data_IF_380423082754
#
_entry.id   IF_380423082754
#
_cell.length_a   1.000
_cell.length_b   1.000
_cell.length_c   1.000
_cell.angle_alpha   90.00
_cell.angle_beta   90.00
_cell.angle_gamma   90.00
#
_symmetry.space_group_name_H-M   'P 1'
#
loop_
_entity.id
_entity.type
_entity.pdbx_description
1 polymer ?
#
# COMPACT_ATOMS: atom_id res chain seq x y z
N UNK A 1 10.45 71.16 14.34
CA UNK A 1 10.60 69.50 13.49
C UNK A 1 9.55 69.05 14.07
N UNK A 2 8.04 68.91 13.09
CA UNK A 2 7.44 68.02 13.27
C UNK A 2 7.14 66.67 12.07
N UNK A 3 7.25 65.84 12.55
CA UNK A 3 6.87 64.50 11.95
C UNK A 3 6.27 63.89 11.58
N UNK A 4 5.32 63.47 10.54
CA UNK A 4 4.63 63.10 10.44
C UNK A 4 4.01 61.94 10.28
N UNK A 5 2.97 61.48 11.07
CA UNK A 5 2.93 59.80 11.22
C UNK A 5 2.24 59.46 9.70
N UNK A 6 3.08 58.45 9.17
CA UNK A 6 2.75 57.78 8.15
C UNK A 6 1.68 56.97 8.41
N UNK A 7 0.90 57.06 7.63
CA UNK A 7 -0.68 56.02 8.04
C UNK A 7 0.06 54.33 7.14
N UNK A 8 -0.09 53.64 7.53
CA UNK A 8 0.31 52.32 6.67
C UNK A 8 -1.23 51.68 6.11
N UNK A 9 -1.07 51.95 5.29
CA UNK A 9 -2.05 51.22 3.88
C UNK A 9 -2.08 49.91 3.80
N UNK A 10 -2.79 49.40 4.50
CA UNK A 10 -2.93 47.54 4.15
C UNK A 10 -4.01 47.56 2.90
N UNK A 11 -3.26 46.83 2.25
CA UNK A 11 -3.48 46.52 1.02
C UNK A 11 -4.71 45.61 0.99
N UNK A 12 -6.16 45.83 0.28
CA UNK A 12 -7.26 45.78 0.78
C UNK A 12 -7.50 44.20 0.63
N UNK A 13 -7.44 43.15 1.63
CA UNK A 13 -7.10 42.39 1.97
C UNK A 13 -9.00 41.78 1.69
N UNK A 14 -9.62 40.99 0.64
CA UNK A 14 -10.37 40.58 0.28
C UNK A 14 -10.71 39.44 1.31
N UNK A 15 -11.83 40.13 1.48
CA UNK A 15 -12.70 39.11 3.01
C UNK A 15 -13.13 38.16 2.37
N UNK A 16 -13.21 36.43 3.36
CA UNK A 16 -13.48 35.67 2.42
C UNK A 16 -15.42 35.67 2.22
N UNK A 17 -15.72 36.82 3.22
CA UNK A 17 -17.31 36.97 3.40
C UNK A 17 -17.37 37.48 1.58
N UNK A 18 -16.53 37.79 0.32
CA UNK A 18 -16.83 38.60 -0.95
C UNK A 18 -16.93 37.00 -1.39
N UNK A 19 -16.51 35.73 -1.50
CA UNK A 19 -16.31 34.36 -1.91
C UNK A 19 -18.22 33.75 -2.21
N UNK A 20 -18.74 33.23 -3.26
CA UNK A 20 -19.76 32.75 -3.51
C UNK A 20 -19.96 31.79 -2.83
N UNK A 21 -21.13 31.11 -2.79
CA UNK A 21 -21.66 30.26 -1.01
C UNK A 21 -21.08 28.60 -1.70
N UNK A 22 -21.33 28.76 -3.42
CA UNK A 22 -20.77 27.36 -3.47
C UNK A 22 -19.05 27.06 -3.13
N UNK A 23 -18.42 28.23 -3.62
CA UNK A 23 -17.20 28.22 -2.82
C UNK A 23 -16.60 27.69 -1.60
N UNK A 24 -17.67 28.42 -0.49
CA UNK A 24 -17.75 28.53 0.52
C UNK A 24 -17.67 27.21 1.64
N UNK A 25 -18.81 26.28 0.85
CA UNK A 25 -19.12 25.53 0.92
C UNK A 25 -18.09 24.53 0.67
N UNK A 26 -17.44 24.40 -0.89
CA UNK A 26 -15.97 23.81 -1.03
C UNK A 26 -14.81 23.98 -0.13
N UNK A 27 -14.89 24.96 0.23
CA UNK A 27 -13.69 25.10 1.13
C UNK A 27 -14.00 24.58 2.76
N UNK A 28 -15.62 24.97 2.98
CA UNK A 28 -15.93 24.03 4.37
C UNK A 28 -15.84 22.14 4.22
N UNK A 29 -15.96 21.28 2.69
CA UNK A 29 -16.00 20.35 2.69
C UNK A 29 -14.18 20.09 2.34
N UNK A 30 -13.81 20.37 3.25
CA UNK A 30 -12.20 20.62 2.93
C UNK A 30 -11.70 20.58 4.74
N UNK A 31 -12.19 21.00 5.32
CA UNK A 31 -12.32 20.82 6.88
C UNK A 31 -12.82 20.16 7.19
N UNK A 32 -12.21 19.59 8.69
CA UNK A 32 -13.22 18.47 9.37
C UNK A 32 -13.94 19.24 9.95
N UNK A 33 -15.60 18.18 9.68
CA UNK A 33 -16.58 18.57 9.97
C UNK A 33 -17.31 19.53 10.85
N UNK A 34 -16.54 19.15 12.16
CA UNK A 34 -16.69 19.74 13.68
C UNK A 34 -16.24 20.99 13.10
N UNK A 35 -15.28 21.36 12.86
CA UNK A 35 -15.13 22.69 12.19
C UNK A 35 -15.98 23.46 11.57
N UNK A 36 -16.48 22.86 10.28
CA UNK A 36 -17.00 23.30 9.42
C UNK A 36 -18.58 23.61 9.65
N UNK A 37 -19.07 23.06 10.91
CA UNK A 37 -20.40 22.85 11.82
C UNK A 37 -20.09 24.13 12.77
N UNK A 38 -18.60 24.28 13.20
CA UNK A 38 -18.89 25.45 14.35
C UNK A 38 -18.55 27.13 13.28
N UNK A 39 -18.40 27.10 12.05
CA UNK A 39 -18.61 28.04 11.24
C UNK A 39 -20.42 28.92 11.09
N UNK A 40 -20.80 27.86 11.93
CA UNK A 40 -22.41 28.37 11.91
C UNK A 40 -23.17 29.21 12.84
N UNK A 41 -22.23 29.97 13.86
CA UNK A 41 -22.15 30.52 14.79
C UNK A 41 -21.46 31.95 14.37
N UNK A 42 -20.60 32.05 12.82
CA UNK A 42 -20.06 33.49 12.26
C UNK A 42 -21.34 34.32 12.00
N UNK A 43 -22.26 33.99 11.18
CA UNK A 43 -23.58 34.89 11.08
C UNK A 43 -24.41 33.82 10.11
N UNK A 44 -25.43 34.43 10.26
CA UNK A 44 -27.00 33.93 9.17
C UNK A 44 -26.46 33.20 7.75
N UNK A 45 -25.35 34.03 7.17
CA UNK A 45 -25.21 33.38 6.16
C UNK A 45 -24.36 31.73 6.17
N UNK A 46 -23.27 32.19 6.88
CA UNK A 46 -22.05 30.55 7.63
C UNK A 46 -23.26 29.43 8.31
N UNK A 47 -24.27 29.89 8.63
CA UNK A 47 -24.97 28.90 8.92
C UNK A 47 -25.71 28.48 7.83
N UNK A 48 -26.55 29.20 6.88
CA UNK A 48 -27.07 28.01 5.60
C UNK A 48 -25.89 27.58 4.79
N UNK A 49 -24.65 27.81 4.89
CA UNK A 49 -23.33 27.02 3.51
C UNK A 49 -23.40 25.42 4.59
N UNK A 50 -23.36 25.13 5.80
CA UNK A 50 -23.73 23.46 5.66
C UNK A 50 -24.46 23.15 4.96
N UNK A 51 -25.43 23.12 4.31
CA UNK A 51 -25.77 22.05 3.16
C UNK A 51 -25.20 22.23 2.00
N UNK A 52 -24.13 22.83 1.67
CA UNK A 52 -23.22 22.93 0.82
C UNK A 52 -22.16 21.85 0.54
N UNK A 53 -22.08 21.69 2.52
CA UNK A 53 -20.78 20.71 2.59
C UNK A 53 -21.28 19.41 1.80
N UNK A 54 -19.87 18.96 1.11
CA UNK A 54 -20.32 17.87 0.60
C UNK A 54 -19.54 16.31 0.86
N UNK A 55 -19.19 16.58 1.99
CA UNK A 55 -17.81 15.47 1.99
C UNK A 55 -18.08 15.54 3.92
N UNK A 56 -18.45 14.70 4.84
CA UNK A 56 -18.28 14.86 6.43
C UNK A 56 -17.55 13.38 6.78
N UNK A 57 -16.85 14.02 8.03
CA UNK A 57 -16.13 13.32 8.53
C UNK A 57 -16.46 13.35 10.28
N UNK A 58 -16.72 12.32 10.67
CA UNK A 58 -17.44 12.17 11.76
C UNK A 58 -16.65 11.20 12.73
N UNK A 59 -15.58 11.52 14.30
CA UNK A 59 -14.63 10.49 14.64
C UNK A 59 -14.95 10.58 16.13
N UNK A 60 -15.39 9.82 16.98
CA UNK A 60 -15.64 9.47 18.05
C UNK A 60 -14.38 9.52 18.77
N UNK A 61 -13.27 8.95 18.24
CA UNK A 61 -12.14 8.74 19.32
C UNK A 61 -11.50 9.99 19.75
N UNK A 62 -11.58 11.18 18.83
CA UNK A 62 -11.13 12.43 18.46
C UNK A 62 -11.22 13.08 20.06
N UNK A 63 -12.24 12.60 20.27
CA UNK A 63 -13.63 13.42 21.33
C UNK A 63 -12.60 12.96 22.74
N UNK A 64 -12.05 12.34 23.00
CA UNK A 64 -11.07 12.20 24.76
C UNK A 64 -12.19 11.30 25.49
N UNK A 65 -11.67 10.21 25.56
CA UNK A 65 -11.72 9.05 26.42
C UNK A 65 -13.08 9.07 27.15
N UNK A 66 -14.09 10.51 27.13
CA UNK A 66 -15.37 9.60 28.37
C UNK A 66 -15.86 8.99 27.75
N UNK A 67 -15.87 7.28 28.50
CA UNK A 67 -16.88 6.21 28.29
C UNK A 67 -18.63 6.64 28.32
N UNK A 68 -18.51 7.56 28.31
CA UNK A 68 -20.05 8.10 28.97
C UNK A 68 -21.40 8.83 27.18
N UNK A 69 -20.31 8.46 26.43
CA UNK A 69 -21.30 9.19 25.33
C UNK A 69 -21.34 8.75 23.35
N UNK A 70 -21.62 8.00 23.62
CA UNK A 70 -22.05 7.19 22.37
C UNK A 70 -23.28 7.31 22.09
N UNK A 71 -24.07 7.71 22.58
CA UNK A 71 -25.39 8.54 22.59
C UNK A 71 -25.44 9.65 21.69
N UNK A 72 -24.30 10.56 22.75
CA UNK A 72 -24.61 12.06 22.42
C UNK A 72 -23.78 12.19 21.33
N UNK A 73 -23.06 11.21 20.66
CA UNK A 73 -22.31 11.16 19.37
C UNK A 73 -22.90 11.38 18.19
N UNK A 74 -23.98 9.90 18.29
CA UNK A 74 -24.32 9.61 17.04
C UNK A 74 -25.59 10.76 17.25
N UNK A 75 -26.62 11.21 18.00
CA UNK A 75 -27.73 12.42 18.24
C UNK A 75 -26.73 13.41 17.53
N UNK A 76 -25.54 13.81 17.79
CA UNK A 76 -24.57 14.82 17.20
C UNK A 76 -24.70 15.18 15.42
N UNK A 77 -24.32 13.05 15.20
CA UNK A 77 -24.40 13.29 13.75
C UNK A 77 -25.20 13.11 12.98
N UNK A 78 -26.23 12.69 13.71
CA UNK A 78 -27.76 12.52 13.15
C UNK A 78 -28.17 14.06 12.86
N UNK A 79 -27.87 14.97 14.28
CA UNK A 79 -28.68 16.51 13.78
C UNK A 79 -27.65 16.95 12.68
N UNK A 80 -26.73 17.07 12.43
CA UNK A 80 -25.61 17.61 11.36
C UNK A 80 -25.79 17.28 10.01
N UNK A 81 -26.49 15.78 10.00
CA UNK A 81 -26.95 15.64 8.82
C UNK A 81 -28.40 15.73 8.09
N UNK A 82 -29.44 16.31 9.77
CA UNK A 82 -30.66 16.55 9.37
C UNK A 82 -30.05 18.28 8.84
N UNK A 83 -29.51 18.87 9.99
CA UNK A 83 -29.72 20.28 9.03
C UNK A 83 -28.77 20.04 8.10
N UNK A 84 -28.09 19.47 7.24
CA UNK A 84 -27.74 19.90 5.78
C UNK A 84 -28.96 19.52 5.11
N UNK A 85 -30.48 18.84 5.74
CA UNK A 85 -31.20 18.66 4.27
C UNK A 85 -31.37 17.29 3.58
N UNK A 86 -31.86 17.15 3.18
CA UNK A 86 -31.88 16.09 1.88
C UNK A 86 -30.62 15.98 0.76
N UNK A 87 -30.00 16.98 0.89
CA UNK A 87 -28.92 17.80 -0.20
C UNK A 87 -27.72 16.42 -0.42
N UNK A 88 -27.80 15.91 -1.57
CA UNK A 88 -26.25 14.97 -1.62
C UNK A 88 -24.70 15.15 -1.05
N UNK A 89 -24.48 14.08 -0.69
CA UNK A 89 -23.50 14.27 0.46
C UNK A 89 -22.83 13.14 -0.41
N UNK A 90 -21.36 13.44 -1.01
CA UNK A 90 -20.28 12.69 -1.71
C UNK A 90 -19.63 11.83 -0.87
N UNK A 91 -19.41 12.51 0.12
CA UNK A 91 -18.33 11.42 1.26
C UNK A 91 -18.83 11.50 2.69
N UNK A 92 -18.92 10.38 3.24
CA UNK A 92 -18.88 10.24 4.83
C UNK A 92 -17.87 9.21 4.84
N UNK A 93 -17.59 10.04 5.95
CA UNK A 93 -16.34 9.31 7.13
C UNK A 93 -17.20 8.79 8.52
N UNK A 94 -17.72 7.67 9.14
CA UNK A 94 -17.89 7.09 10.26
C UNK A 94 -17.12 6.52 11.13
N UNK A 95 -16.59 7.45 11.79
CA UNK A 95 -15.30 6.10 12.66
C UNK A 95 -15.72 6.36 14.72
N UNK A 96 -15.23 5.55 15.20
CA UNK A 96 -15.60 4.71 16.44
C UNK A 96 -16.54 4.91 16.64
N UNK A 97 -17.43 4.51 16.33
CA UNK A 97 -19.44 4.68 16.81
C UNK A 97 -19.11 3.18 17.94
N UNK A 98 -18.97 3.62 19.10
CA UNK A 98 -19.24 2.56 20.39
C UNK A 98 -20.13 2.16 21.18
N UNK A 99 -20.82 1.15 21.35
CA UNK A 99 -21.84 0.74 22.35
C UNK A 99 -22.84 1.57 22.17
N UNK A 100 -23.25 1.56 20.68
CA UNK A 100 -24.73 1.88 20.39
C UNK A 100 -25.48 0.61 19.80
N UNK A 101 -27.25 0.49 20.09
CA UNK A 101 -28.12 0.28 19.01
C UNK A 101 -28.01 0.13 17.55
N UNK A 102 -27.25 -1.03 17.44
CA UNK A 102 -27.29 -1.49 16.26
C UNK A 102 -28.45 -1.23 15.39
N UNK A 103 -29.80 -0.68 15.34
CA UNK A 103 -30.87 0.01 14.51
C UNK A 103 -30.84 1.61 14.06
N UNK A 104 -30.04 2.36 14.80
CA UNK A 104 -29.92 3.73 14.30
C UNK A 104 -28.64 3.52 13.46
N UNK A 105 -27.33 2.73 13.88
CA UNK A 105 -26.37 2.91 13.34
C UNK A 105 -26.82 2.61 11.51
N UNK A 106 -27.56 1.25 11.74
CA UNK A 106 -27.99 0.62 10.38
C UNK A 106 -28.77 2.39 9.57
N UNK A 107 -30.25 2.53 10.10
CA UNK A 107 -30.56 3.63 9.55
C UNK A 107 -29.88 4.72 9.16
N UNK A 108 -28.41 5.41 10.04
CA UNK A 108 -27.91 6.15 9.74
C UNK A 108 -27.16 5.52 8.50
N UNK A 109 -26.80 5.21 7.94
CA UNK A 109 -25.71 4.40 7.28
C UNK A 109 -26.73 4.60 5.81
N UNK A 110 -28.19 4.01 6.22
CA UNK A 110 -28.99 3.96 4.93
C UNK A 110 -29.47 5.29 4.84
N UNK A 111 -30.38 6.25 5.39
CA UNK A 111 -30.11 7.77 5.16
C UNK A 111 -29.29 8.11 4.18
N UNK A 112 -27.76 7.58 4.91
CA UNK A 112 -26.54 8.34 4.09
C UNK A 112 -26.62 7.92 2.53
N UNK A 113 -26.52 6.68 2.65
CA UNK A 113 -26.97 5.57 0.87
C UNK A 113 -28.18 6.08 0.13
N UNK A 114 -29.26 6.42 1.01
CA UNK A 114 -30.28 6.96 0.18
C UNK A 114 -30.26 8.46 -0.41
N UNK A 115 -29.08 9.58 0.29
CA UNK A 115 -28.66 10.79 -0.21
C UNK A 115 -27.21 10.44 -1.22
N UNK A 116 -27.54 9.14 -2.50
CA UNK A 116 -26.37 9.00 -3.30
C UNK A 116 -25.13 9.03 -2.94
N UNK A 117 -24.72 8.63 -1.82
CA UNK A 117 -23.29 8.33 -1.55
C UNK A 117 -22.37 7.80 -2.57
N UNK A 118 -20.92 8.08 -2.71
CA UNK A 118 -20.14 8.22 -3.92
C UNK A 118 -18.89 7.23 -2.81
N UNK A 119 -18.68 7.94 -1.79
CA UNK A 119 -17.30 7.36 -1.08
C UNK A 119 -17.84 7.22 0.57
N UNK A 120 -17.91 5.62 1.14
CA UNK A 120 -18.73 5.30 2.18
C UNK A 120 -17.72 5.15 3.28
N UNK A 121 -16.99 5.81 4.12
CA UNK A 121 -16.06 4.65 5.44
C UNK A 121 -17.08 4.40 6.40
N UNK A 122 -16.73 2.84 6.88
CA UNK A 122 -17.21 2.74 8.15
C UNK A 122 -16.31 2.06 8.99
N UNK A 123 -16.21 2.86 10.39
CA UNK A 123 -15.14 1.87 11.30
C UNK A 123 -15.94 1.64 12.30
N UNK A 124 -16.02 0.71 13.01
CA UNK A 124 -16.32 0.14 14.22
C UNK A 124 -15.84 -0.36 15.34
N UNK A 125 -15.82 0.33 16.78
CA UNK A 125 -14.77 -0.75 17.71
C UNK A 125 -16.19 -2.11 18.23
N UNK A 126 -17.13 -2.04 18.20
CA UNK A 126 -17.97 -3.22 18.01
C UNK A 126 -18.02 -3.75 16.95
N UNK A 127 -18.39 -5.47 17.28
CA UNK A 127 -19.02 -6.21 15.90
C UNK A 127 -20.37 -5.46 15.56
N UNK A 128 -20.53 -5.46 14.01
CA UNK A 128 -21.25 -4.56 13.54
C UNK A 128 -21.74 -5.63 12.15
N UNK A 129 -22.63 -5.77 11.90
CA UNK A 129 -23.69 -6.48 10.49
C UNK A 129 -23.82 -5.56 9.59
N UNK A 130 -23.29 -5.94 8.04
CA UNK A 130 -23.36 -4.86 6.92
C UNK A 130 -25.05 -5.39 6.25
N UNK A 131 -26.32 -4.27 6.73
CA UNK A 131 -27.64 -4.64 6.40
C UNK A 131 -27.76 -5.13 4.89
N UNK A 132 -28.67 -6.08 4.03
CA UNK A 132 -28.45 -6.35 2.53
C UNK A 132 -28.77 -5.16 1.83
N UNK A 133 -29.76 -4.11 2.57
CA UNK A 133 -29.94 -3.17 1.65
C UNK A 133 -29.18 -2.29 0.97
N UNK A 134 -28.21 -2.17 2.18
CA UNK A 134 -26.73 -1.41 1.76
C UNK A 134 -25.63 -2.04 0.05
N UNK A 135 -26.22 -3.18 0.12
CA UNK A 135 -25.37 -3.79 -1.15
C UNK A 135 -25.91 -3.45 -2.62
N UNK A 136 -27.52 -2.90 -2.42
CA UNK A 136 -27.80 -2.58 -3.99
C UNK A 136 -27.82 -0.78 -3.85
N UNK A 137 -26.61 -0.78 -3.16
CA UNK A 137 -26.46 1.03 -3.35
C UNK A 137 -26.51 0.92 -4.75
N UNK A 138 -26.44 2.15 -5.73
CA UNK A 138 -26.28 2.25 -7.34
C UNK A 138 -25.15 3.18 -7.84
N UNK A 139 -24.74 4.00 -6.53
CA UNK A 139 -24.21 5.23 -6.83
C UNK A 139 -22.91 5.01 -5.61
N UNK A 140 -22.86 3.80 -4.81
CA UNK A 140 -21.75 3.82 -3.84
C UNK A 140 -20.13 3.38 -5.02
N UNK A 141 -19.35 4.29 -5.30
CA UNK A 141 -17.99 4.09 -5.83
C UNK A 141 -17.07 3.53 -4.94
N UNK A 142 -16.61 3.90 -3.66
CA UNK A 142 -15.64 3.68 -2.90
C UNK A 142 -16.72 3.55 -1.58
N UNK A 143 -15.97 1.75 -0.81
CA UNK A 143 -16.28 1.50 0.09
C UNK A 143 -14.96 1.07 0.84
N UNK A 144 -15.17 1.34 2.11
CA UNK A 144 -14.26 1.08 3.11
C UNK A 144 -14.78 0.96 4.26
N UNK A 145 -14.34 -0.04 4.80
CA UNK A 145 -14.99 -1.16 6.07
C UNK A 145 -13.69 -1.33 6.97
N UNK A 146 -14.08 -1.16 8.29
CA UNK A 146 -12.18 -1.17 9.52
C UNK A 146 -12.61 -1.18 10.75
N UNK A 147 -12.61 -1.91 11.38
CA UNK A 147 -12.71 -2.83 12.42
C UNK A 147 -14.20 -3.42 12.91
N UNK A 148 -14.24 -4.76 13.54
CA UNK A 148 -15.56 -4.84 14.14
C UNK A 148 -16.98 -4.83 13.29
N UNK A 149 -16.42 -5.26 11.42
CA UNK A 149 -17.78 -5.82 11.42
C UNK A 149 -17.47 -7.35 11.03
N UNK A 150 -18.75 -8.27 10.68
CA UNK A 150 -18.62 -9.48 10.47
C UNK A 150 -19.68 -9.93 9.70
N UNK A 151 -20.19 -10.73 9.51
CA UNK A 151 -21.04 -11.89 8.69
C UNK A 151 -22.30 -11.95 9.23
N UNK A 152 -23.36 -11.75 8.13
CA UNK A 152 -24.82 -11.93 8.63
C UNK A 152 -25.36 -13.16 9.04
N UNK A 153 -25.93 -13.20 9.54
CA UNK A 153 -26.81 -14.63 9.99
C UNK A 153 -28.37 -14.46 9.09
N UNK A 154 -28.29 -13.60 8.37
CA UNK A 154 -29.09 -13.35 7.50
C UNK A 154 -29.28 -14.04 6.02
N UNK A 155 -29.94 -14.82 4.82
CA UNK A 155 -29.40 -15.30 4.17
C UNK A 155 -29.32 -13.65 3.12
N UNK A 156 -28.24 -13.67 1.90
CA UNK A 156 -27.78 -12.92 1.53
C UNK A 156 -29.18 -12.47 0.39
N UNK A 157 -29.76 -11.71 -0.39
CA UNK A 157 -30.71 -11.31 -0.73
C UNK A 157 -29.95 -11.52 -2.50
N UNK A 158 -30.73 -12.11 -3.31
CA UNK A 158 -29.97 -12.39 -4.67
C UNK A 158 -30.42 -10.69 -5.69
N UNK A 159 -28.91 -10.78 -6.31
CA UNK A 159 -29.02 -9.76 -6.82
C UNK A 159 -27.82 -8.83 -7.48
N UNK A 160 -27.57 -8.24 -8.06
CA UNK A 160 -26.28 -7.63 -8.27
C UNK A 160 -26.21 -6.74 -6.75
N UNK A 161 -25.02 -7.19 -6.47
CA UNK A 161 -24.16 -5.75 -5.53
C UNK A 161 -23.14 -4.93 -5.95
N UNK A 162 -23.66 -3.80 -5.24
CA UNK A 162 -22.85 -2.71 -5.60
C UNK A 162 -21.87 -2.45 -6.83
N UNK A 163 -23.23 -2.07 -7.82
CA UNK A 163 -23.12 -2.50 -9.22
C UNK A 163 -22.38 -0.98 -9.84
N UNK A 164 -22.06 -0.35 -8.79
CA UNK A 164 -20.87 0.97 -8.99
C UNK A 164 -20.18 0.96 -8.44
N UNK A 165 -19.55 -0.33 -7.73
CA UNK A 165 -18.32 -0.07 -6.51
C UNK A 165 -17.40 -0.31 -7.37
N UNK A 166 -16.19 0.36 -7.59
CA UNK A 166 -14.61 0.48 -7.93
C UNK A 166 -13.91 0.23 -7.23
N UNK A 167 -13.82 0.19 -5.71
CA UNK A 167 -12.70 0.40 -5.03
C UNK A 167 -13.50 0.06 -3.49
N UNK A 168 -12.50 -1.32 -3.24
CA UNK A 168 -12.85 -1.76 -1.81
C UNK A 168 -11.83 -1.37 -1.09
N UNK A 169 -11.69 -1.22 -0.11
CA UNK A 169 -10.97 -1.61 1.08
C UNK A 169 -11.25 -2.31 2.85
N UNK A 170 -10.78 -2.99 3.23
CA UNK A 170 -10.78 -3.73 4.13
C UNK A 170 -9.58 -3.99 5.55
N UNK A 171 -9.93 -2.84 6.34
CA UNK A 171 -8.85 -2.88 7.35
C UNK A 171 -9.36 -3.36 8.83
N UNK A 172 -8.45 -4.61 9.60
CA UNK A 172 -8.70 -5.44 10.27
C UNK A 172 -10.58 -6.06 10.18
N UNK A 173 -10.95 -6.34 9.10
CA UNK A 173 -12.39 -6.59 9.09
C UNK A 173 -12.36 -8.74 9.19
N UNK A 174 -13.34 -8.87 10.09
CA UNK A 174 -13.31 -9.99 10.32
C UNK A 174 -14.65 -10.35 9.39
N UNK A 175 -14.27 -11.79 8.92
CA UNK A 175 -15.54 -12.51 8.51
C UNK A 175 -15.49 -13.75 8.90
N UNK A 176 -16.18 -14.21 9.77
CA UNK A 176 -16.02 -15.36 10.68
C UNK A 176 -16.41 -16.72 9.82
N UNK A 177 -15.67 -17.80 9.58
CA UNK A 177 -15.72 -18.83 8.69
C UNK A 177 -16.88 -19.97 9.44
N UNK A 178 -17.11 -19.76 10.45
CA UNK A 178 -17.71 -20.70 11.38
C UNK A 178 -19.40 -20.80 11.07
N UNK A 179 -19.44 -19.78 10.17
CA UNK A 179 -21.10 -19.90 9.85
C UNK A 179 -21.49 -20.44 8.23
N UNK A 180 -22.00 -21.60 7.96
CA UNK A 180 -22.18 -22.19 6.37
C UNK A 180 -23.24 -21.25 5.75
N UNK A 181 -23.09 -20.17 4.77
CA UNK A 181 -23.90 -19.17 4.33
C UNK A 181 -22.87 -18.73 3.50
N UNK A 182 -23.54 -17.96 2.39
CA UNK A 182 -22.66 -16.78 0.94
C UNK A 182 -21.96 -15.55 1.79
N UNK A 183 -20.87 -15.92 1.69
CA UNK A 183 -20.08 -15.20 2.86
C UNK A 183 -20.13 -13.50 1.93
N UNK A 184 -20.61 -12.70 3.08
CA UNK A 184 -20.22 -11.46 2.69
C UNK A 184 -19.13 -10.90 2.01
N UNK A 185 -17.86 -11.67 2.30
CA UNK A 185 -16.75 -11.38 1.88
C UNK A 185 -17.09 -11.61 0.22
N UNK A 186 -17.52 -12.82 -0.22
CA UNK A 186 -17.80 -13.22 -1.49
C UNK A 186 -18.22 -12.49 -2.18
N UNK A 187 -19.58 -11.65 -1.39
CA UNK A 187 -20.73 -10.87 -2.02
C UNK A 187 -20.19 -9.37 -2.99
N UNK A 188 -18.99 -9.10 -1.61
CA UNK A 188 -18.17 -7.64 -2.00
C UNK A 188 -17.70 -7.93 -3.15
N UNK A 189 -16.74 -9.03 -3.19
CA UNK A 189 -15.70 -8.67 -4.27
C UNK A 189 -16.25 -9.70 -5.64
N UNK A 190 -17.60 -10.07 -6.14
CA UNK A 190 -18.99 -10.38 -6.37
C UNK A 190 -19.13 -9.02 -7.81
N UNK A 191 -18.78 -7.63 -7.16
CA UNK A 191 -19.33 -6.27 -7.32
C UNK A 191 -19.14 -6.59 -9.31
N UNK A 192 -19.53 -5.82 -10.00
CA UNK A 192 -19.42 -6.41 -11.28
C UNK A 192 -17.68 -5.33 -11.71
N UNK A 193 -17.98 -4.16 -11.44
CA UNK A 193 -17.40 -3.05 -11.53
C UNK A 193 -15.99 -2.94 -10.28
N UNK A 194 -15.31 -3.66 -10.13
CA UNK A 194 -14.63 -3.54 -8.93
C UNK A 194 -13.23 -3.57 -9.40
N UNK A 195 -12.32 -2.53 -9.78
CA UNK A 195 -11.13 -2.45 -10.24
C UNK A 195 -10.11 -2.89 -9.05
N UNK A 196 -10.12 -1.97 -8.25
CA UNK A 196 -9.01 -2.00 -6.73
C UNK A 196 -9.65 -2.92 -5.49
N UNK A 197 -8.80 -3.73 -4.70
CA UNK A 197 -8.52 -4.18 -3.18
C UNK A 197 -7.93 -4.11 -2.54
N UNK A 198 -8.35 -3.62 -1.40
CA UNK A 198 -6.81 -2.87 -0.32
C UNK A 198 -7.79 -4.22 0.82
N UNK A 199 -6.80 -5.06 1.23
CA UNK A 199 -7.09 -5.62 2.53
C UNK A 199 -5.61 -5.44 3.44
N UNK A 200 -6.55 -5.38 4.79
CA UNK A 200 -4.82 -4.76 5.64
C UNK A 200 -5.10 -5.05 6.69
N UNK A 201 -4.64 -6.37 7.24
CA UNK A 201 -4.84 -7.13 8.88
C UNK A 201 -3.30 -6.65 9.11
N UNK A 202 -3.09 -5.67 10.06
CA UNK A 202 -1.63 -5.44 11.29
C UNK A 202 -1.99 -5.75 12.36
N UNK A 203 -3.35 -6.53 12.67
CA UNK A 203 -3.15 -7.01 14.01
C UNK A 203 -2.75 -8.56 14.31
N UNK A 204 -1.52 -8.25 15.13
CA UNK A 204 -0.48 -9.11 15.67
C UNK A 204 -1.27 -10.55 16.39
N UNK A 205 -2.40 -9.81 17.01
CA UNK A 205 -3.03 -10.50 17.96
C UNK A 205 -4.02 -11.27 17.60
N UNK A 206 -4.74 -10.84 16.58
CA UNK A 206 -5.29 -11.55 15.61
C UNK A 206 -5.20 -13.06 14.82
N UNK A 207 -6.08 -14.17 15.13
CA UNK A 207 -5.65 -15.48 14.24
C UNK A 207 -6.38 -15.55 12.69
N UNK A 208 -6.50 -14.78 11.86
CA UNK A 208 -7.68 -15.56 10.86
C UNK A 208 -6.92 -15.18 9.98
N UNK A 209 -7.14 -16.26 9.02
CA UNK A 209 -6.60 -16.59 7.67
C UNK A 209 -6.73 -15.64 6.22
N UNK A 210 -6.26 -15.38 5.74
CA UNK A 210 -6.54 -14.34 4.18
C UNK A 210 -7.67 -15.38 3.49
N UNK A 211 -8.23 -15.01 3.66
CA UNK A 211 -9.80 -15.66 2.60
C UNK A 211 -9.30 -14.75 0.42
N UNK A 212 -9.85 -16.11 0.36
CA UNK A 212 -9.85 -16.41 -1.43
C UNK A 212 -10.08 -14.94 -1.96
N UNK A 213 -9.52 -14.78 -2.60
CA UNK A 213 -9.90 -13.58 -3.66
C UNK A 213 -9.95 -14.44 -4.96
N UNK A 214 -11.29 -14.09 -5.25
CA UNK A 214 -11.68 -14.83 -6.56
C UNK A 214 -12.53 -13.55 -7.45
N UNK A 215 -12.23 -13.12 -8.61
CA UNK A 215 -12.58 -11.87 -9.17
C UNK A 215 -12.24 -11.81 -10.80
N UNK A 216 -12.72 -11.65 -11.59
CA UNK A 216 -12.27 -11.19 -12.95
C UNK A 216 -13.04 -9.85 -13.06
N UNK A 217 -13.30 -9.09 -12.16
CA UNK A 217 -12.94 -7.11 -12.60
C UNK A 217 -11.99 -6.54 -11.77
N UNK A 218 -11.30 -7.08 -10.81
CA UNK A 218 -10.36 -6.59 -10.22
C UNK A 218 -9.15 -6.77 -10.88
N UNK A 219 -8.48 -5.28 -11.05
CA UNK A 219 -7.34 -5.03 -11.74
C UNK A 219 -6.07 -4.74 -10.71
N UNK A 220 -6.21 -4.11 -9.67
CA UNK A 220 -5.36 -3.84 -8.59
C UNK A 220 -5.68 -4.14 -6.99
N UNK A 221 -4.17 -5.11 -6.44
CA UNK A 221 -4.60 -5.48 -5.20
C UNK A 221 -3.64 -5.38 -4.16
N UNK A 222 -3.74 -4.89 -3.07
CA UNK A 222 -3.07 -4.46 -2.32
C UNK A 222 -3.06 -5.29 -0.88
N UNK A 223 -2.50 -5.88 -0.39
CA UNK A 223 -2.74 -7.14 0.24
C UNK A 223 -1.41 -6.80 1.99
N UNK A 224 -1.96 -6.24 2.99
CA UNK A 224 -0.64 -6.39 4.15
C UNK A 224 -1.50 -7.59 5.16
N UNK A 225 -0.57 -8.71 5.39
CA UNK A 225 -1.39 -9.32 6.18
C UNK A 225 -0.08 -10.13 7.03
N UNK A 226 0.46 -9.51 8.45
CA UNK A 226 1.39 -9.97 9.10
C UNK A 226 0.98 -10.76 10.65
N UNK A 227 -0.19 -11.01 10.42
CA UNK A 227 -0.64 -11.70 11.77
C UNK A 227 0.50 -12.84 11.81
N UNK A 228 0.86 -13.26 13.24
CA UNK A 228 1.74 -14.14 13.98
C UNK A 228 1.54 -15.62 14.37
N UNK A 229 0.36 -15.77 14.08
CA UNK A 229 -0.47 -17.00 13.77
C UNK A 229 0.09 -17.56 12.46
N UNK A 230 0.51 -19.19 12.66
CA UNK A 230 1.30 -19.47 11.39
C UNK A 230 -0.44 -20.36 11.05
N UNK A 231 -1.39 -20.91 11.60
CA UNK A 231 -2.75 -21.21 11.04
C UNK A 231 -3.35 -20.20 10.10
N UNK A 232 -2.80 -19.22 10.32
CA UNK A 232 -3.41 -17.95 8.93
C UNK A 232 -2.81 -18.01 7.78
N UNK A 233 -1.77 -18.20 7.72
CA UNK A 233 -0.81 -18.31 6.77
C UNK A 233 -0.85 -19.89 5.99
N UNK A 234 -2.08 -20.49 6.36
CA UNK A 234 -2.02 -22.22 5.80
C UNK A 234 -2.12 -21.89 4.32
N UNK A 235 -2.70 -21.19 3.89
CA UNK A 235 -3.04 -20.65 2.32
C UNK A 235 -3.25 -19.84 1.75
N UNK A 236 -2.96 -19.21 0.46
CA UNK A 236 -3.34 -18.21 0.03
C UNK A 236 -3.98 -18.22 -1.51
N UNK A 237 -4.87 -17.67 -1.70
CA UNK A 237 -5.97 -17.94 -3.10
C UNK A 237 -5.90 -16.60 -3.75
N UNK A 238 -5.80 -16.33 -4.52
CA UNK A 238 -5.58 -15.08 -5.92
C UNK A 238 -5.89 -15.77 -7.23
N UNK A 239 -7.12 -15.69 -7.57
CA UNK A 239 -7.78 -16.36 -8.63
C UNK A 239 -8.44 -15.01 -9.30
N UNK A 240 -7.55 -14.31 -9.87
CA UNK A 240 -7.57 -13.07 -10.72
C UNK A 240 -7.17 -12.27 -11.50
N UNK A 241 -7.52 -13.06 -12.31
CA UNK A 241 -6.53 -13.50 -14.17
C UNK A 241 -6.73 -11.96 -15.00
N UNK A 242 -7.11 -11.15 -14.41
CA UNK A 242 -6.83 -9.84 -15.11
C UNK A 242 -6.28 -8.74 -14.74
N UNK A 243 -5.99 -9.37 -13.23
CA UNK A 243 -4.65 -8.39 -12.14
C UNK A 243 -3.49 -7.91 -12.95
N UNK A 244 -3.70 -6.79 -12.90
CA UNK A 244 -2.53 -5.61 -13.52
C UNK A 244 -1.53 -5.48 -12.72
N UNK A 245 -1.51 -5.06 -10.94
CA UNK A 245 -1.25 -4.51 -10.11
C UNK A 245 -1.12 -5.52 -8.80
N UNK A 246 -0.13 -6.19 -8.20
CA UNK A 246 -0.35 -6.74 -7.03
C UNK A 246 1.04 -6.30 -5.98
N UNK A 247 0.43 -5.50 -4.61
CA UNK A 247 1.27 -5.46 -3.49
C UNK A 247 0.61 -6.29 -2.35
N UNK A 248 2.04 -7.13 -2.06
CA UNK A 248 2.05 -8.02 -1.23
C UNK A 248 2.83 -8.13 -0.46
N UNK A 249 2.46 -7.79 0.58
CA UNK A 249 3.45 -8.14 2.04
C UNK A 249 2.55 -8.73 3.30
N UNK A 250 3.66 -10.08 4.03
CA UNK A 250 2.94 -10.79 4.42
C UNK A 250 3.82 -12.07 4.91
N UNK A 251 3.87 -12.98 5.89
CA UNK A 251 4.42 -14.28 6.06
C UNK A 251 4.50 -15.27 4.90
N UNK A 252 5.18 -15.61 4.67
CA UNK A 252 5.12 -16.62 3.99
C UNK A 252 3.83 -17.93 3.75
N UNK A 253 3.03 -18.10 3.10
CA UNK A 253 2.24 -19.27 3.52
C UNK A 253 2.67 -20.55 2.67
N UNK A 254 1.78 -21.44 3.40
CA UNK A 254 2.38 -22.94 3.38
C UNK A 254 1.85 -23.02 1.58
N UNK A 255 1.20 -22.64 1.00
CA UNK A 255 0.68 -22.91 -0.43
C UNK A 255 -0.49 -21.35 -0.95
N UNK A 256 0.33 -21.97 -1.81
CA UNK A 256 -0.14 -20.41 -2.86
C UNK A 256 -1.20 -21.15 -4.29
N UNK A 257 -2.32 -20.77 -4.37
CA UNK A 257 -2.95 -20.79 -4.91
C UNK A 257 -3.60 -19.46 -5.97
N UNK A 258 -2.50 -19.68 -7.22
CA UNK A 258 -2.47 -18.06 -7.89
C UNK A 258 -2.56 -18.30 -9.55
N UNK A 259 -3.69 -17.52 -9.90
CA UNK A 259 -3.93 -17.06 -11.61
C UNK A 259 -3.71 -16.01 -11.63
N UNK A 260 -2.67 -15.33 -11.83
CA UNK A 260 -2.31 -13.77 -12.54
C UNK A 260 -1.64 -14.05 -13.60
N UNK A 261 -2.57 -14.63 -14.55
CA UNK A 261 -2.13 -14.28 -16.34
C UNK A 261 -1.29 -13.03 -16.95
N UNK A 262 -2.47 -11.61 -15.97
CA UNK A 262 -2.46 -10.66 -16.80
C UNK A 262 -1.23 -9.75 -16.22
N UNK A 263 -0.65 -10.01 -14.83
CA UNK A 263 0.23 -9.79 -14.34
C UNK A 263 1.02 -8.64 -14.65
N UNK A 264 1.53 -6.99 -14.28
CA UNK A 264 2.38 -5.98 -14.98
C UNK A 264 3.36 -5.93 -14.28
N UNK A 265 2.92 -5.63 -12.86
CA UNK A 265 3.82 -5.23 -12.35
C UNK A 265 3.57 -5.92 -10.39
N UNK A 266 4.64 -6.16 -9.93
CA UNK A 266 4.58 -7.25 -8.67
C UNK A 266 5.27 -6.46 -7.91
N UNK A 267 4.94 -6.39 -6.45
CA UNK A 267 5.41 -5.93 -5.03
C UNK A 267 5.68 -6.67 -3.92
N UNK A 268 6.60 -7.11 -3.88
CA UNK A 268 6.55 -8.41 -2.54
C UNK A 268 7.44 -7.64 -1.32
N UNK A 269 6.71 -7.94 -0.44
CA UNK A 269 7.66 -7.66 1.12
C UNK A 269 6.92 -9.06 2.13
N UNK A 270 7.96 -10.15 1.58
CA UNK A 270 7.47 -11.48 2.22
C UNK A 270 8.68 -11.57 3.24
N UNK A 271 7.99 -12.00 4.18
CA UNK A 271 8.98 -12.77 6.07
C UNK A 271 8.89 -13.84 6.07
N UNK A 272 10.19 -14.98 6.19
CA UNK A 272 9.99 -16.42 6.24
C UNK A 272 9.66 -16.50 8.20
N UNK A 273 9.30 -17.19 8.38
CA UNK A 273 9.05 -18.23 9.88
C UNK A 273 10.49 -18.17 10.47
N UNK A 274 10.84 -17.45 11.57
CA UNK A 274 12.09 -17.71 12.17
C UNK A 274 11.38 -18.69 13.26
N UNK A 275 11.56 -20.35 12.87
CA UNK A 275 11.86 -21.27 14.27
C UNK A 275 12.83 -20.94 15.14
N UNK A 276 13.14 -20.23 16.45
CA UNK A 276 13.82 -20.33 17.86
C UNK A 276 14.93 -20.05 16.93
N UNK A 277 15.35 -19.11 16.80
CA UNK A 277 16.40 -18.32 16.29
C UNK A 277 17.77 -18.94 15.63
N UNK A 278 17.32 -20.34 15.30
CA UNK A 278 17.75 -21.38 14.18
C UNK A 278 17.90 -20.98 12.36
N UNK A 279 19.10 -20.55 12.49
CA UNK A 279 18.93 -20.09 10.33
C UNK A 279 19.59 -21.48 10.19
N UNK A 280 19.23 -22.36 10.35
CA UNK A 280 19.43 -23.65 9.27
C UNK A 280 18.20 -23.67 8.10
N UNK A 281 19.26 -23.64 7.04
CA UNK A 281 18.31 -23.30 5.90
C UNK A 281 17.92 -24.95 5.32
N UNK A 282 16.93 -25.16 5.63
CA UNK A 282 16.23 -26.86 5.37
C UNK A 282 14.75 -26.65 6.42
N UNK A 283 14.68 -25.55 7.75
CA UNK A 283 13.49 -25.72 8.74
C UNK A 283 12.46 -24.53 8.48
N UNK A 284 12.62 -24.08 7.07
CA UNK A 284 11.02 -22.65 7.01
C UNK A 284 10.03 -23.25 6.55
N UNK A 285 9.24 -23.03 7.18
CA UNK A 285 8.05 -23.05 7.23
C UNK A 285 7.50 -22.10 6.31
N UNK A 286 6.77 -22.62 4.93
CA UNK A 286 6.02 -21.81 3.71
C UNK A 286 6.78 -22.33 2.48
N UNK A 287 6.20 -22.07 1.32
CA UNK A 287 6.71 -22.58 0.00
C UNK A 287 6.23 -21.72 -1.34
N UNK A 288 7.21 -20.38 -1.46
CA UNK A 288 6.58 -19.25 -2.21
C UNK A 288 7.00 -20.21 -3.62
N UNK A 289 6.72 -20.88 -4.02
CA UNK A 289 7.56 -21.82 -5.48
C UNK A 289 6.14 -21.16 -6.49
N UNK A 290 4.93 -21.35 -6.44
CA UNK A 290 3.69 -21.48 -7.04
C UNK A 290 3.30 -19.89 -7.33
N UNK A 291 3.52 -19.04 -6.12
CA UNK A 291 3.71 -17.57 -6.27
C UNK A 291 4.69 -16.81 -7.24
N UNK A 292 6.37 -17.20 -7.11
CA UNK A 292 7.33 -16.99 -7.85
C UNK A 292 7.05 -16.83 -9.30
N UNK A 293 6.56 -18.64 -9.45
CA UNK A 293 5.89 -18.78 -10.70
C UNK A 293 5.21 -17.90 -11.50
N UNK A 294 4.10 -17.79 -11.15
CA UNK A 294 3.11 -16.63 -11.46
C UNK A 294 3.46 -15.23 -11.38
N UNK A 295 4.25 -14.96 -10.73
CA UNK A 295 5.06 -13.12 -11.34
C UNK A 295 6.03 -13.39 -11.99
N UNK A 296 6.16 -14.43 -12.94
CA UNK A 296 7.66 -14.60 -13.68
C UNK A 296 6.95 -13.68 -15.04
N UNK A 297 5.94 -13.59 -15.49
CA UNK A 297 5.64 -13.03 -16.73
C UNK A 297 5.48 -11.48 -16.26
N UNK A 298 5.80 -10.78 -15.04
CA UNK A 298 5.55 -9.56 -14.68
C UNK A 298 7.05 -8.72 -16.15
N UNK A 299 6.21 -7.00 -15.91
CA UNK A 299 7.49 -6.03 -16.59
C UNK A 299 8.05 -5.42 -15.20
N UNK A 300 7.27 -5.22 -14.47
CA UNK A 300 8.11 -4.78 -13.01
C UNK A 300 7.95 -5.84 -11.71
N UNK A 301 9.39 -5.84 -11.49
CA UNK A 301 9.16 -6.67 -9.95
C UNK A 301 9.89 -5.30 -8.49
N UNK A 302 9.21 -4.96 -7.42
CA UNK A 302 9.86 -5.15 -6.51
C UNK A 302 10.09 -5.89 -5.27
N UNK A 303 11.59 -6.21 -5.12
CA UNK A 303 11.18 -7.43 -3.46
C UNK A 303 11.82 -6.50 -2.46
N UNK A 304 11.42 -6.62 -1.41
CA UNK A 304 12.15 -5.96 -0.32
C UNK A 304 13.15 -7.11 0.28
N UNK A 305 14.17 -6.91 1.41
CA UNK A 305 15.02 -7.50 1.88
C UNK A 305 15.04 -8.64 2.06
N UNK A 306 13.87 -8.96 2.94
CA UNK A 306 13.38 -10.18 3.65
C UNK A 306 12.73 -11.10 1.76
N UNK A 307 12.06 -10.40 1.13
CA UNK A 307 11.93 -11.30 0.08
C UNK A 307 12.89 -11.73 -0.55
N UNK A 308 13.87 -11.14 -0.46
CA UNK A 308 15.34 -11.71 -0.74
C UNK A 308 15.68 -13.08 -1.03
N UNK A 309 15.92 -13.30 0.82
CA UNK A 309 15.55 -14.32 1.36
C UNK A 309 14.72 -15.37 1.19
N UNK A 310 13.50 -15.05 0.78
CA UNK A 310 11.99 -16.34 0.61
C UNK A 310 12.56 -16.64 -0.49
N UNK A 311 12.52 -16.01 -1.63
CA UNK A 311 13.03 -16.26 -3.07
C UNK A 311 14.43 -17.13 -2.90
N UNK A 312 15.78 -17.01 -2.39
CA UNK A 312 16.60 -18.23 -1.93
C UNK A 312 16.10 -19.23 -1.68
N UNK A 313 15.34 -19.72 -0.35
CA UNK A 313 14.95 -20.32 0.33
C UNK A 313 13.97 -21.22 -0.17
N UNK A 314 13.40 -20.88 -0.67
CA UNK A 314 11.89 -21.32 -1.18
C UNK A 314 11.87 -21.70 -2.72
N UNK A 315 13.11 -21.22 -3.39
CA UNK A 315 13.11 -21.68 -4.69
C UNK A 315 13.50 -23.14 -4.61
N UNK A 316 13.43 -23.92 -5.36
CA UNK A 316 14.12 -24.87 -5.95
C UNK A 316 14.76 -24.90 -7.11
N UNK A 317 13.95 -24.40 -8.07
CA UNK A 317 14.20 -23.68 -9.91
C UNK A 317 13.67 -22.66 -9.28
N UNK A 318 14.67 -21.49 -9.92
CA UNK A 318 14.01 -20.11 -10.09
C UNK A 318 13.58 -20.14 -12.19
N UNK A 319 12.33 -19.40 -11.61
CA UNK A 319 11.60 -19.75 -13.19
C UNK A 319 12.53 -18.47 -14.08
N UNK A 320 12.12 -18.40 -15.34
CA UNK A 320 12.56 -17.26 -16.31
C UNK A 320 11.39 -15.82 -16.11
N UNK A 321 12.01 -14.96 -16.25
CA UNK A 321 11.78 -13.74 -16.14
C UNK A 321 11.90 -13.16 -17.51
N UNK A 322 11.33 -13.66 -18.43
CA UNK A 322 11.34 -13.01 -19.84
C UNK A 322 11.10 -11.92 -20.07
N UNK A 323 9.78 -11.05 -19.40
CA UNK A 323 9.27 -9.72 -19.84
C UNK A 323 10.14 -8.63 -18.70
N UNK A 324 10.75 -9.36 -17.98
CA UNK A 324 11.17 -8.26 -16.62
C UNK A 324 11.69 -7.57 -17.27
N UNK A 325 11.48 -6.40 -17.30
CA UNK A 325 12.14 -5.11 -17.81
C UNK A 325 12.76 -4.16 -16.74
N UNK A 326 12.30 -3.83 -15.07
CA UNK A 326 12.90 -3.32 -14.28
C UNK A 326 12.41 -4.02 -13.09
N UNK A 327 13.82 -4.46 -12.45
CA UNK A 327 14.32 -4.97 -11.01
C UNK A 327 14.55 -4.04 -9.84
N UNK A 328 13.97 -3.72 -8.71
CA UNK A 328 13.73 -3.30 -8.05
C UNK A 328 14.03 -4.14 -6.33
N UNK A 329 14.95 -4.23 -5.87
CA UNK A 329 15.23 -4.56 -4.15
C UNK A 329 15.60 -3.39 -3.20
N UNK A 330 15.72 -3.64 -2.04
CA UNK A 330 15.74 -3.09 -0.76
C UNK A 330 17.18 -3.87 -0.73
N UNK A 331 17.67 -3.37 0.41
CA UNK A 331 18.90 -4.36 0.76
C UNK A 331 19.22 -3.81 2.18
N UNK A 332 19.57 -4.66 3.13
CA UNK A 332 19.52 -4.67 4.35
C UNK A 332 20.68 -5.45 5.23
N UNK A 333 21.73 -4.62 5.91
CA UNK A 333 22.96 -5.34 6.62
C UNK A 333 23.16 -6.80 7.13
N UNK A 334 21.25 -6.73 7.39
CA UNK A 334 21.04 -8.17 8.27
C UNK A 334 20.72 -9.51 7.24
N UNK A 335 19.92 -8.99 5.59
CA UNK A 335 19.94 -10.00 4.45
C UNK A 335 21.06 -10.63 3.43
N UNK A 336 20.71 -11.43 3.44
CA UNK A 336 21.44 -11.68 2.05
C UNK A 336 20.99 -11.45 0.74
N UNK A 337 22.51 -11.68 -0.23
CA UNK A 337 21.85 -11.42 -1.51
C UNK A 337 22.37 -12.59 -2.53
N UNK A 338 22.31 -13.54 -1.55
CA UNK A 338 22.22 -15.32 -2.49
C UNK A 338 21.74 -15.45 -3.57
N UNK A 339 20.48 -14.52 -3.39
CA UNK A 339 19.49 -14.91 -4.83
C UNK A 339 19.82 -14.33 -6.00
N UNK A 340 20.40 -13.23 -5.98
CA UNK A 340 20.15 -12.03 -6.65
C UNK A 340 21.06 -12.43 -7.81
N UNK A 341 22.84 -13.31 -8.03
CA UNK A 341 23.20 -13.88 -9.27
C UNK A 341 22.42 -15.01 -9.68
N UNK A 342 21.07 -15.18 -9.58
CA UNK A 342 20.10 -16.27 -10.24
C UNK A 342 18.77 -15.76 -10.96
N UNK A 343 18.33 -14.86 -9.88
CA UNK A 343 17.61 -13.79 -10.65
C UNK A 343 18.04 -13.12 -12.02
N UNK A 344 19.19 -12.63 -11.71
CA UNK A 344 19.54 -11.18 -12.47
C UNK A 344 20.09 -12.65 -14.30
N UNK A 345 20.65 -13.59 -13.86
CA UNK A 345 20.89 -14.49 -14.71
C UNK A 345 19.68 -15.28 -15.53
N UNK A 346 18.26 -15.35 -14.95
CA UNK A 346 17.00 -15.54 -15.41
C UNK A 346 16.31 -14.54 -15.90
N UNK A 347 16.57 -13.23 -15.95
CA UNK A 347 16.21 -11.96 -16.25
C UNK A 347 16.82 -11.64 -18.23
N UNK A 348 16.66 -12.07 -18.63
CA UNK A 348 17.85 -11.81 -20.24
C UNK A 348 16.96 -10.33 -20.46
N UNK A 349 15.66 -9.79 -19.93
CA UNK A 349 15.75 -8.89 -20.85
C UNK A 349 15.49 -7.86 -19.69
N UNK A 350 16.26 -7.40 -18.80
CA UNK A 350 15.96 -6.42 -17.61
C UNK A 350 17.01 -5.40 -18.26
N UNK A 351 16.56 -4.21 -18.27
CA UNK A 351 17.06 -2.61 -18.81
C UNK A 351 17.13 -1.83 -17.43
N UNK A 352 16.09 -2.14 -16.42
CA UNK A 352 16.87 -1.02 -14.93
C UNK A 352 16.98 -2.12 -14.05
N UNK A 353 17.74 -1.36 -13.32
CA UNK A 353 17.66 -2.13 -11.47
C UNK A 353 18.20 -0.91 -11.06
N UNK A 354 17.14 -1.07 -9.75
CA UNK A 354 16.63 -0.20 -9.19
C UNK A 354 17.31 -0.59 -7.06
N UNK A 355 17.95 -0.22 -6.64
CA UNK A 355 18.76 -0.82 -5.12
C UNK A 355 18.31 0.65 -4.28
N UNK A 356 17.97 -0.02 -3.49
CA UNK A 356 17.46 0.63 -2.10
C UNK A 356 18.53 0.53 -1.17
N UNK A 357 19.18 1.14 -1.23
CA UNK A 357 20.92 0.60 -0.10
C UNK A 357 21.65 -0.07 -0.68
N UNK A 358 23.18 -0.44 -0.71
CA UNK A 358 23.85 -0.85 -1.16
C UNK A 358 24.73 -2.18 -0.07
N UNK A 359 24.30 -2.22 1.18
CA UNK A 359 24.28 -2.61 2.29
C UNK A 359 23.66 -4.07 2.50
N UNK A 360 24.34 -5.14 2.47
CA UNK A 360 23.83 -7.02 2.90
C UNK A 360 24.77 -7.28 4.01
N UNK A 361 24.37 -8.38 4.11
CA UNK A 361 24.89 -9.53 5.33
C UNK A 361 25.69 -10.51 4.61
N UNK A 362 26.93 -9.94 4.59
CA UNK A 362 28.42 -10.94 3.97
C UNK A 362 28.42 -12.54 4.34
N UNK A 363 28.46 -13.14 3.30
CA UNK A 363 28.34 -14.37 3.49
C UNK A 363 28.52 -15.11 1.83
N UNK A 364 29.15 -16.51 2.03
CA UNK A 364 29.89 -17.14 0.97
C UNK A 364 28.85 -16.73 -0.63
N UNK A 365 27.75 -16.67 -0.11
CA UNK A 365 27.19 -17.11 -1.28
C UNK A 365 26.49 -15.57 -2.63
N UNK A 366 27.11 -14.91 -1.81
CA UNK A 366 26.72 -13.51 -2.43
C UNK A 366 27.28 -13.34 -3.94
N UNK A 367 27.98 -14.51 -4.50
CA UNK A 367 27.92 -14.67 -5.83
C UNK A 367 29.27 -13.49 -6.47
N UNK A 368 29.19 -13.46 -7.66
CA UNK A 368 29.73 -12.07 -8.19
C UNK A 368 29.12 -11.01 -8.30
N UNK A 369 27.77 -11.24 -7.75
CA UNK A 369 26.83 -9.57 -7.36
C UNK A 369 27.35 -8.71 -6.15
N UNK A 370 28.04 -9.03 -5.64
CA UNK A 370 28.74 -8.67 -4.31
C UNK A 370 30.49 -8.63 -4.07
N UNK A 371 31.25 -7.57 -3.99
CA UNK A 371 32.87 -7.69 -3.74
C UNK A 371 33.17 -8.36 -2.49
N UNK A 372 32.35 -8.77 -1.76
CA UNK A 372 32.25 -10.06 -0.66
C UNK A 372 33.58 -11.12 -0.76
N UNK A 373 33.87 -11.25 0.20
CA UNK A 373 35.07 -12.24 -0.51
C UNK A 373 35.05 -13.16 -1.98
N UNK A 374 36.49 -12.72 -1.96
CA UNK A 374 36.89 -13.37 -3.49
C UNK A 374 36.53 -14.60 -3.75
N UNK A 375 35.75 -14.76 -4.19
CA UNK A 375 34.95 -16.04 -4.80
C UNK A 375 36.29 -16.50 -5.79
N UNK A 376 37.01 -17.82 -5.30
CA UNK A 376 38.01 -18.44 -5.91
C UNK A 376 37.49 -19.09 -6.34
N UNK A 377 37.61 -18.22 -7.96
CA UNK A 377 37.57 -19.12 -9.34
C UNK A 377 35.93 -19.04 -9.89
N UNK A 378 35.42 -18.28 -9.23
CA UNK A 378 34.37 -18.19 -10.62
C UNK A 378 35.06 -17.60 -11.63
N UNK A 379 35.29 -18.59 -12.72
CA UNK A 379 35.33 -17.85 -13.98
C UNK A 379 34.68 -16.60 -14.77
N UNK A 380 35.61 -15.90 -14.65
CA UNK A 380 35.03 -13.91 -14.71
C UNK A 380 34.85 -13.93 -16.84
N UNK A 381 34.26 -15.79 -17.47
CA UNK A 381 33.64 -15.64 -18.13
C UNK A 381 32.09 -15.70 -18.35
N UNK A 382 31.56 -16.26 -16.53
CA UNK A 382 30.03 -16.75 -16.13
C UNK A 382 30.00 -15.96 -15.17
N UNK A 383 30.31 -14.33 -15.43
CA UNK A 383 29.64 -13.43 -14.18
C UNK A 383 28.63 -13.22 -14.94
N UNK A 384 27.19 -13.36 -13.61
CA UNK A 384 25.62 -12.34 -14.12
C UNK A 384 25.61 -11.45 -14.41
N UNK A 385 26.48 -10.24 -14.09
CA UNK A 385 26.54 -9.32 -14.21
C UNK A 385 27.14 -8.68 -15.52
N UNK A 386 27.96 -9.39 -16.01
CA UNK A 386 28.41 -9.33 -17.24
C UNK A 386 27.77 -9.50 -18.60
N UNK A 387 26.91 -11.07 -18.24
CA UNK A 387 25.73 -11.36 -19.11
C UNK A 387 24.06 -10.45 -19.36
N UNK A 388 24.10 -9.33 -18.18
CA UNK A 388 22.88 -8.68 -17.86
C UNK A 388 23.22 -7.23 -18.71
N UNK A 389 21.80 -7.19 -19.38
CA UNK A 389 21.20 -6.29 -20.51
C UNK A 389 20.93 -4.76 -19.70
N UNK A 390 21.32 -4.69 -18.40
CA UNK A 390 20.97 -3.09 -17.52
C UNK A 390 21.87 -2.36 -18.11
N UNK A 391 20.67 -1.14 -18.48
CA UNK A 391 21.25 -0.01 -18.99
C UNK A 391 20.94 0.76 -18.17
N UNK A 392 20.27 0.81 -17.40
CA UNK A 392 19.90 1.99 -16.17
C UNK A 392 20.21 1.16 -14.75
N UNK A 393 21.22 1.70 -13.51
CA UNK A 393 21.35 1.40 -12.72
C UNK A 393 20.37 2.62 -11.75
N UNK A 394 19.42 2.60 -11.24
CA UNK A 394 19.23 3.49 -10.13
C UNK A 394 19.86 3.23 -8.10
N UNK A 395 20.30 3.98 -7.87
CA UNK A 395 20.61 3.61 -6.05
C UNK A 395 19.81 4.91 -5.59
N UNK A 396 19.31 4.14 -4.19
CA UNK A 396 18.70 5.23 -3.13
C UNK A 396 19.11 5.06 -2.17
N UNK A 397 19.04 6.39 -1.10
CA UNK A 397 20.03 5.91 0.00
C UNK A 397 21.43 5.35 -0.08
N UNK A 398 22.11 6.12 -0.78
CA UNK A 398 23.54 5.94 -1.09
C UNK A 398 24.21 6.64 0.13
N UNK A 399 25.05 5.95 1.65
CA UNK A 399 25.29 6.23 2.55
C UNK A 399 26.74 6.92 2.45
N UNK A 400 27.64 6.48 1.26
CA UNK A 400 28.90 6.88 0.86
C UNK A 400 29.75 6.39 1.37
N UNK A 401 29.61 5.24 2.39
CA UNK A 401 30.60 4.32 3.00
C UNK A 401 31.63 3.59 2.08
N UNK A 402 32.62 3.02 2.66
CA UNK A 402 33.76 2.73 2.16
C UNK A 402 33.37 1.25 1.13
N UNK A 403 32.66 0.73 1.75
CA UNK A 403 31.60 -0.60 1.35
C UNK A 403 30.96 -0.52 0.01
N UNK A 404 30.07 0.34 0.37
CA UNK A 404 29.22 1.00 -0.73
C UNK A 404 29.93 1.18 -1.94
N UNK A 405 31.04 2.41 -1.72
CA UNK A 405 31.79 2.91 -3.05
C UNK A 405 32.45 1.92 -3.25
N UNK A 406 32.89 0.71 -2.81
CA UNK A 406 33.61 -0.72 -3.14
C UNK A 406 32.91 -1.30 -4.08
N UNK A 407 31.39 -1.74 -4.14
CA UNK A 407 30.41 -2.29 -4.35
C UNK A 407 29.72 -1.54 -5.92
N UNK A 408 29.61 0.04 -5.74
CA UNK A 408 29.18 1.17 -6.61
C UNK A 408 30.29 0.70 -7.61
N UNK A 409 31.41 0.58 -7.66
CA UNK A 409 32.99 0.53 -8.52
C UNK A 409 32.56 -0.60 -9.27
N UNK A 410 32.31 -1.85 -8.38
CA UNK A 410 32.07 -3.16 -9.32
C UNK A 410 30.37 -3.37 -9.64
N UNK A 411 29.75 -2.64 -9.69
CA UNK A 411 28.21 -2.86 -10.61
C UNK A 411 28.66 -2.04 -11.59
N UNK A 412 29.54 -0.41 -11.49
CA UNK A 412 30.04 0.26 -12.75
C UNK A 412 30.98 -0.44 -13.76
N UNK A 413 32.04 -1.58 -13.23
CA UNK A 413 33.13 -2.20 -13.83
C UNK A 413 32.45 -3.48 -14.45
N UNK A 414 31.34 -3.90 -14.25
CA UNK A 414 30.99 -5.18 -14.37
C UNK A 414 30.13 -5.09 -15.35
N UNK A 415 28.71 -3.84 -15.33
CA UNK A 415 27.55 -3.87 -16.21
C UNK A 415 28.04 -2.69 -17.59
N UNK A 416 28.22 -4.26 -18.51
CA UNK A 416 28.60 -3.72 -20.05
C UNK A 416 27.98 -2.88 -20.78
N UNK A 417 26.07 -3.06 -20.73
CA UNK A 417 25.33 -2.28 -21.17
C UNK A 417 24.95 -1.02 -20.55
N UNK A 418 25.56 -0.49 -19.19
CA UNK A 418 25.64 0.74 -18.63
C UNK A 418 25.51 1.84 -19.19
N UNK A 419 24.30 2.46 -19.23
CA UNK A 419 24.27 3.74 -20.04
C UNK A 419 24.09 5.14 -19.05
N UNK A 420 23.27 4.58 -18.18
CA UNK A 420 22.71 5.77 -16.99
C UNK A 420 23.05 5.20 -15.33
N UNK A 421 23.02 6.00 -14.73
CA UNK A 421 23.64 5.80 -13.09
C UNK A 421 22.81 6.80 -12.56
N UNK A 422 21.65 6.65 -11.88
CA UNK A 422 21.30 7.56 -11.42
C UNK A 422 21.05 7.14 -9.78
N UNK A 423 21.75 8.10 -8.56
CA UNK A 423 22.16 8.30 -7.36
C UNK A 423 20.80 9.12 -6.64
N UNK A 424 20.70 8.95 -5.17
CA UNK A 424 19.55 9.28 -4.60
C UNK A 424 20.89 9.11 -3.14
N UNK A 425 21.20 10.47 -2.52
CA UNK A 425 22.29 10.61 -1.20
C UNK A 425 21.37 10.75 -0.64
N UNK A 426 21.80 9.90 0.61
CA UNK A 426 21.57 10.06 1.82
C UNK A 426 20.90 11.04 2.94
N UNK A 427 20.46 11.87 3.19
CA UNK A 427 19.91 13.26 3.56
C UNK A 427 20.82 14.18 4.46
N UNK A 428 21.58 13.29 5.55
CA UNK A 428 22.32 13.65 6.58
C UNK A 428 23.56 14.25 6.88
N UNK A 429 24.01 14.08 5.06
CA UNK A 429 25.55 14.38 4.70
C UNK A 429 26.15 15.31 4.31
N UNK A 430 26.81 15.61 5.23
CA UNK A 430 28.18 17.13 5.62
C UNK A 430 28.61 17.27 4.03
N UNK A 431 29.50 16.28 3.63
CA UNK A 431 30.08 16.02 2.32
C UNK A 431 29.30 15.22 1.68
N UNK A 432 28.42 15.98 0.65
CA UNK A 432 27.26 15.23 -0.20
C UNK A 432 28.72 15.85 -1.86
N UNK A 433 29.08 16.97 -1.74
CA UNK A 433 30.02 17.56 -2.82
C UNK A 433 31.16 16.39 -3.19
N UNK A 434 31.54 16.36 -1.78
CA UNK A 434 32.74 15.06 -1.86
C UNK A 434 32.65 13.90 -2.47
N UNK A 435 31.75 13.29 -2.09
CA UNK A 435 30.84 11.83 -2.56
C UNK A 435 30.56 11.93 -3.94
N UNK A 436 29.67 12.77 -4.22
CA UNK A 436 29.15 12.92 -5.66
C UNK A 436 30.62 13.50 -6.54
N UNK A 437 31.44 13.98 -6.37
CA UNK A 437 32.79 14.26 -7.14
C UNK A 437 33.45 12.52 -7.08
N UNK A 438 33.51 12.10 -6.22
CA UNK A 438 34.28 10.69 -5.82
C UNK A 438 33.58 9.83 -7.18
N UNK A 439 32.28 10.05 -6.69
CA UNK A 439 31.38 9.13 -7.80
C UNK A 439 31.69 9.36 -9.48
N UNK A 440 31.34 10.55 -9.53
CA UNK A 440 31.45 10.89 -11.07
C UNK A 440 33.40 10.83 -11.68
N UNK A 441 33.81 10.48 -11.02
CA UNK A 441 35.48 10.12 -11.31
C UNK A 441 35.58 8.58 -11.41
N UNK A 442 34.60 7.65 -10.11
CA UNK A 442 35.03 6.61 -10.28
C UNK A 442 34.15 5.67 -11.67
N UNK A 443 33.20 6.48 -12.24
CA UNK A 443 31.91 6.47 -13.31
C UNK A 443 33.25 6.82 -14.30
N UNK A 444 33.44 8.14 -14.72
CA UNK A 444 34.26 8.03 -15.72
C UNK A 444 35.40 7.19 -15.88
N UNK A 445 36.00 6.30 -15.04
CA UNK A 445 37.00 5.19 -15.10
C UNK A 445 36.25 4.37 -15.89
N UNK A 446 35.54 3.68 -15.29
CA UNK A 446 34.62 2.31 -15.47
C UNK A 446 33.83 2.39 -16.79
N UNK A 447 33.13 3.52 -16.83
CA UNK A 447 32.70 3.41 -18.52
C UNK A 447 32.70 4.97 -19.24
N UNK A 448 33.27 4.49 -20.56
CA UNK A 448 33.55 5.74 -21.40
C UNK A 448 32.34 6.77 -21.80
N UNK A 449 31.41 5.83 -21.79
CA UNK A 449 30.18 6.71 -22.85
C UNK A 449 28.87 6.79 -21.99
N UNK A 450 28.62 6.24 -20.42
CA UNK A 450 27.64 6.43 -19.84
C UNK A 450 27.39 7.95 -19.55
N UNK A 451 25.97 8.28 -18.09
CA UNK A 451 25.70 9.43 -17.56
C UNK A 451 25.81 9.32 -16.06
N UNK A 452 26.28 10.31 -15.39
CA UNK A 452 25.78 9.38 -13.41
C UNK A 452 25.10 11.31 -13.83
N UNK A 453 23.85 10.86 -12.61
CA UNK A 453 22.81 11.73 -12.64
C UNK A 453 22.29 11.58 -11.36
N UNK A 454 22.22 12.81 -10.38
CA UNK A 454 22.37 12.82 -8.63
C UNK A 454 20.43 12.96 -9.07
N UNK A 455 19.65 12.35 -8.05
CA UNK A 455 18.52 12.68 -8.15
C UNK A 455 17.70 12.56 -6.84
#
# INVERSE_FOLDING_TARGET
MAIADKKVETCGGGSINSLPDEVLGQILSLVPTKLAASTSVLSKRWRNLLPLVHSVDFDESANGGSTASGRGFLGLVERTLASMGGVPIKKVSLKGISYIDYSRYNHLVGDVLGRGTLELHLSSSCIRYIVPEFFFSKTLVKLTLSDGFNDQREPFPGGVLFPALKSLSLFRVWFDAFFYGDDLYECLLSSPLLEELNICDDDPLQSDSLKDVRSSSIQRISIFHRCHDREAHRWVSLETPNLVYLDYSGHVAETYDVELDSLVEARLDLVLWKHNGSTTWGDAWGGANQLITAISNVVTLHLSADSLEVFYCCSTSMPEFNNLAKLSFESHKERHWQVLPLLLKNAPNLETLVIKGLVHKITKGCGDVCVCKRVTKINKKESCLLSCQVKVLQIYEYGGSCRELKQMRHFMENLRCLEVVKVKLQVDMQDNLSLTNKLKKLFHTASSKGKIHFI
#
